data_IF_487134385472
#
_entry.id   IF_487134385472
#
_cell.length_a   1.000
_cell.length_b   1.000
_cell.length_c   1.000
_cell.angle_alpha   90.00
_cell.angle_beta   90.00
_cell.angle_gamma   90.00
#
_symmetry.space_group_name_H-M   'P 1'
#
loop_
_entity.id
_entity.type
_entity.pdbx_description
1 polymer ?
#
# COMPACT_ATOMS: atom_id res chain seq x y z
N UNK A 1 -21.67 -2.77 30.20
CA UNK A 1 -20.68 -4.18 30.84
C UNK A 1 -20.60 -4.85 28.83
N UNK A 2 -19.30 -5.17 28.29
CA UNK A 2 -19.30 -5.71 26.76
C UNK A 2 -19.26 -6.75 27.71
N UNK A 3 -20.03 -8.01 27.43
CA UNK A 3 -20.02 -9.36 27.19
C UNK A 3 -18.92 -9.85 27.10
N UNK A 4 -18.07 -10.70 27.73
CA UNK A 4 -16.94 -11.66 27.27
C UNK A 4 -16.52 -12.30 26.34
N UNK A 5 -18.04 -12.74 25.80
CA UNK A 5 -17.90 -13.40 24.50
C UNK A 5 -17.75 -11.92 23.35
N UNK A 6 -18.26 -10.81 23.38
CA UNK A 6 -17.99 -9.85 22.41
C UNK A 6 -16.99 -9.46 22.49
N UNK A 7 -15.83 -10.02 23.69
CA UNK A 7 -14.39 -9.33 23.38
C UNK A 7 -13.39 -10.02 22.67
N UNK A 8 -14.03 -11.49 23.18
CA UNK A 8 -13.61 -12.72 22.15
C UNK A 8 -13.23 -13.01 20.82
N UNK A 9 -14.89 -12.16 20.58
CA UNK A 9 -15.07 -12.25 19.08
C UNK A 9 -14.15 -11.20 18.60
N UNK A 10 -14.04 -9.77 19.19
CA UNK A 10 -13.16 -8.60 18.69
C UNK A 10 -11.69 -9.14 18.53
N UNK A 11 -11.31 -9.91 19.45
CA UNK A 11 -9.46 -10.28 19.88
C UNK A 11 -9.76 -11.52 18.35
N UNK A 12 -10.56 -12.03 17.87
CA UNK A 12 -10.08 -12.98 16.67
C UNK A 12 -10.38 -12.34 16.07
N UNK A 13 -11.62 -11.51 15.84
CA UNK A 13 -11.39 -10.96 14.42
C UNK A 13 -10.03 -9.87 14.34
N UNK A 14 -9.50 -8.97 14.84
CA UNK A 14 -8.42 -8.61 14.85
C UNK A 14 -7.35 -9.32 14.36
N UNK A 15 -6.83 -10.65 15.01
CA UNK A 15 -5.90 -10.94 15.15
C UNK A 15 -6.07 -12.02 13.36
N UNK A 16 -7.28 -11.72 13.05
CA UNK A 16 -7.31 -12.69 11.48
C UNK A 16 -7.32 -11.54 10.63
N UNK A 17 -7.15 -10.07 10.98
CA UNK A 17 -7.42 -9.21 10.09
C UNK A 17 -5.76 -8.83 10.21
N UNK A 18 -5.24 -8.63 11.24
CA UNK A 18 -3.72 -8.95 11.23
C UNK A 18 -2.79 -9.69 10.17
N UNK A 19 -3.47 -10.67 10.21
CA UNK A 19 -3.16 -11.74 9.33
C UNK A 19 -3.30 -11.73 7.59
N UNK A 20 -4.41 -11.13 7.87
CA UNK A 20 -5.18 -10.82 6.31
C UNK A 20 -3.93 -9.18 5.70
N UNK A 21 -3.56 -8.50 6.24
CA UNK A 21 -2.76 -7.18 6.45
C UNK A 21 -1.12 -8.12 6.41
N UNK A 22 -0.60 -8.93 6.77
CA UNK A 22 0.62 -9.56 6.73
C UNK A 22 0.71 -10.00 5.42
N UNK A 23 -0.32 -10.85 4.83
CA UNK A 23 -0.11 -11.22 3.63
C UNK A 23 -0.39 -10.49 2.78
N UNK A 24 -0.76 -9.51 2.71
CA UNK A 24 -0.83 -8.49 1.47
C UNK A 24 -0.03 -7.56 1.46
N UNK A 25 1.09 -7.37 2.15
CA UNK A 25 2.16 -6.32 2.70
C UNK A 25 3.19 -7.22 2.33
N UNK A 26 3.20 -8.68 2.36
CA UNK A 26 4.49 -9.42 1.91
C UNK A 26 4.20 -9.78 0.11
N UNK A 27 2.77 -10.14 -0.26
CA UNK A 27 2.74 -9.77 -1.56
C UNK A 27 3.41 -9.25 -2.38
N UNK A 28 2.40 -7.79 -1.89
CA UNK A 28 3.08 -6.30 -2.16
C UNK A 28 4.52 -6.36 -2.11
N UNK A 29 5.18 -6.41 -1.14
CA UNK A 29 6.80 -6.19 -1.17
C UNK A 29 7.36 -6.85 -2.37
N UNK A 30 6.73 -8.56 -2.52
CA UNK A 30 7.51 -9.23 -3.19
C UNK A 30 7.34 -8.85 -5.07
N UNK A 31 5.76 -8.51 -5.14
CA UNK A 31 5.45 -7.71 -6.21
C UNK A 31 5.93 -6.50 -6.83
N UNK A 32 6.45 -5.54 -5.94
CA UNK A 32 7.64 -4.65 -6.21
C UNK A 32 8.91 -5.33 -5.72
N UNK A 33 9.71 -5.88 -5.76
CA UNK A 33 10.36 -6.28 -5.63
C UNK A 33 11.23 -6.90 -6.88
N UNK A 34 9.99 -7.39 -7.33
CA UNK A 34 10.32 -7.76 -8.69
C UNK A 34 10.31 -6.92 -9.70
N UNK A 35 9.70 -6.00 -9.59
CA UNK A 35 9.26 -4.71 -10.84
C UNK A 35 10.71 -4.30 -10.48
N UNK A 36 11.12 -3.59 -9.57
CA UNK A 36 12.30 -2.89 -9.37
C UNK A 36 13.79 -3.19 -9.29
N UNK A 37 13.98 -4.70 -8.93
CA UNK A 37 14.66 -5.34 -9.82
C UNK A 37 14.85 -5.93 -10.81
N UNK A 38 13.91 -6.01 -11.58
CA UNK A 38 13.84 -5.57 -12.73
C UNK A 38 14.67 -4.94 -13.89
N UNK A 39 13.49 -3.68 -13.33
CA UNK A 39 13.94 -2.48 -14.09
C UNK A 39 15.27 -2.09 -13.69
N UNK A 40 15.93 -2.39 -12.59
CA UNK A 40 17.49 -2.04 -11.76
C UNK A 40 18.38 -2.89 -12.71
N UNK A 41 18.35 -3.88 -12.79
CA UNK A 41 19.10 -4.90 -13.96
C UNK A 41 19.11 -4.76 -15.12
N UNK A 42 18.13 -4.08 -15.94
CA UNK A 42 17.64 -3.66 -17.06
C UNK A 42 18.39 -2.49 -17.47
N UNK A 43 18.47 -1.24 -16.61
CA UNK A 43 19.27 -0.25 -16.28
C UNK A 43 20.59 -0.25 -15.91
N UNK A 44 20.89 -1.10 -15.11
CA UNK A 44 22.55 -1.52 -14.54
C UNK A 44 23.26 -2.44 -16.03
N UNK A 45 22.63 -2.73 -16.83
CA UNK A 45 23.51 -3.39 -18.29
C UNK A 45 23.49 -2.36 -19.18
N UNK A 46 22.42 -1.64 -19.36
CA UNK A 46 22.43 -0.54 -20.21
C UNK A 46 23.70 0.06 -19.81
N UNK A 47 23.77 0.66 -18.48
CA UNK A 47 25.00 1.44 -17.54
C UNK A 47 26.49 0.54 -18.03
N UNK A 48 26.56 -0.70 -18.02
CA UNK A 48 28.11 -1.22 -18.87
C UNK A 48 27.72 -1.00 -19.82
N UNK A 49 27.06 -1.34 -20.62
CA UNK A 49 27.52 -1.46 -22.34
C UNK A 49 27.71 0.13 -22.74
N UNK A 50 27.19 1.40 -22.00
CA UNK A 50 27.81 2.46 -22.31
C UNK A 50 28.83 2.85 -21.60
N UNK A 51 29.47 2.43 -20.33
CA UNK A 51 30.76 2.48 -19.72
C UNK A 51 31.74 1.58 -20.50
N UNK A 52 31.07 0.32 -21.17
CA UNK A 52 32.48 -0.25 -22.09
C UNK A 52 32.71 0.47 -23.06
N UNK A 53 32.14 1.26 -23.82
CA UNK A 53 32.19 1.87 -25.15
C UNK A 53 32.91 3.36 -24.52
N UNK A 54 32.61 3.68 -23.44
CA UNK A 54 33.61 5.01 -23.21
C UNK A 54 34.95 4.34 -22.77
N UNK A 55 34.99 3.26 -22.17
CA UNK A 55 36.47 2.93 -22.01
C UNK A 55 37.05 2.53 -23.16
N UNK A 56 36.59 1.96 -24.55
CA UNK A 56 36.96 2.13 -25.48
C UNK A 56 37.45 2.94 -26.67
N UNK A 57 36.88 4.38 -26.20
CA UNK A 57 37.01 5.63 -26.86
C UNK A 57 37.60 6.45 -26.20
N UNK A 58 37.80 6.77 -24.89
CA UNK A 58 38.76 7.50 -24.28
C UNK A 58 40.48 7.51 -23.81
N UNK A 59 41.02 8.16 -23.65
CA UNK A 59 42.17 8.59 -23.71
C UNK A 59 42.87 7.82 -21.88
N UNK A 60 43.75 7.90 -21.63
CA UNK A 60 44.50 7.38 -20.87
C UNK A 60 44.17 7.77 -19.07
N UNK A 61 43.75 9.07 -18.60
CA UNK A 61 43.37 10.17 -17.81
C UNK A 61 42.09 9.75 -17.94
N UNK A 62 40.95 9.89 -18.11
CA UNK A 62 39.70 9.10 -18.21
C UNK A 62 39.74 7.53 -17.62
N UNK A 63 40.55 7.10 -18.00
CA UNK A 63 40.67 6.01 -17.24
C UNK A 63 40.76 5.48 -15.58
N UNK A 64 41.00 6.21 -14.97
CA UNK A 64 41.14 6.65 -13.95
C UNK A 64 40.24 6.50 -12.66
N UNK A 65 38.99 7.49 -13.70
CA UNK A 65 37.50 7.57 -13.19
C UNK A 65 36.39 6.51 -13.37
N UNK A 66 36.54 6.04 -14.62
CA UNK A 66 35.84 5.29 -15.33
C UNK A 66 36.06 3.74 -15.12
N UNK A 67 37.30 3.21 -14.95
CA UNK A 67 37.75 2.02 -14.53
C UNK A 67 36.89 1.67 -13.62
N UNK A 68 36.91 2.55 -12.13
CA UNK A 68 36.21 2.04 -11.06
C UNK A 68 35.19 2.53 -11.10
N UNK A 69 34.20 3.35 -11.55
CA UNK A 69 32.83 3.69 -11.61
C UNK A 69 32.27 2.26 -12.80
N UNK A 70 32.97 1.70 -13.76
CA UNK A 70 32.54 0.24 -14.57
C UNK A 70 32.69 -0.69 -13.20
N UNK A 71 33.68 -0.79 -12.42
CA UNK A 71 33.37 -1.84 -11.55
C UNK A 71 32.51 -2.12 -10.50
N UNK A 72 32.30 -0.96 -10.47
CA UNK A 72 30.81 -1.09 -9.19
C UNK A 72 29.47 -0.95 -10.46
N UNK A 73 29.25 0.00 -11.31
CA UNK A 73 28.37 -0.81 -12.29
C UNK A 73 28.05 -1.68 -12.75
N UNK A 74 29.20 -2.97 -12.47
CA UNK A 74 28.84 -4.41 -12.64
C UNK A 74 28.48 -4.91 -11.44
N UNK A 75 29.29 -4.35 -10.33
CA UNK A 75 29.20 -5.22 -9.03
C UNK A 75 27.83 -5.01 -8.67
N UNK A 76 27.07 -3.27 -8.61
CA UNK A 76 25.66 -3.35 -8.53
C UNK A 76 24.88 -4.06 -9.26
N UNK A 77 24.92 -4.46 -11.06
CA UNK A 77 24.15 -5.18 -11.79
C UNK A 77 24.09 -6.56 -11.24
N UNK A 78 24.77 -6.77 -10.81
CA UNK A 78 24.94 -8.81 -10.00
C UNK A 78 24.25 -8.47 -9.15
N UNK A 79 24.28 -7.59 -8.15
CA UNK A 79 23.46 -7.63 -7.11
C UNK A 79 21.45 -7.35 -7.40
N UNK A 80 21.28 -6.97 -8.66
CA UNK A 80 20.37 -6.83 -8.66
C UNK A 80 19.40 -8.04 -9.82
N UNK A 81 20.72 -8.96 -10.28
CA UNK A 81 20.48 -10.09 -11.12
C UNK A 81 19.70 -11.07 -9.96
N UNK A 82 21.04 -10.67 -8.64
CA UNK A 82 20.27 -11.97 -7.32
C UNK A 82 19.02 -11.50 -6.96
N UNK A 83 19.37 -10.16 -6.75
CA UNK A 83 17.35 -9.64 -6.31
C UNK A 83 16.24 -10.06 -7.23
N UNK A 84 16.49 -10.30 -8.46
CA UNK A 84 15.60 -10.76 -9.42
C UNK A 84 15.42 -11.95 -9.05
N UNK A 85 16.70 -12.50 -9.12
CA UNK A 85 16.41 -14.23 -8.88
C UNK A 85 16.00 -14.64 -7.63
N UNK A 86 16.17 -13.96 -6.59
CA UNK A 86 15.39 -13.86 -5.10
C UNK A 86 13.96 -14.03 -4.97
N UNK A 87 13.77 -12.92 -6.06
CA UNK A 87 12.32 -12.12 -5.96
C UNK A 87 11.41 -13.29 -6.89
N UNK A 88 11.86 -14.15 -7.76
CA UNK A 88 11.33 -15.34 -8.53
C UNK A 88 11.35 -16.85 -7.91
N UNK A 89 12.16 -16.66 -6.34
CA UNK A 89 11.90 -17.94 -5.65
C UNK A 89 11.18 -17.26 -4.43
N UNK A 90 10.49 -16.55 -4.60
CA UNK A 90 9.53 -16.02 -2.92
C UNK A 90 10.24 -15.50 -2.04
N UNK A 91 11.39 -15.35 -2.21
CA UNK A 91 12.66 -15.08 -0.94
C UNK A 91 12.24 -13.58 -0.91
N UNK A 92 11.14 -13.23 -0.10
CA UNK A 92 11.21 -11.71 0.65
C UNK A 92 12.67 -10.89 0.21
N UNK A 93 12.78 -11.40 1.65
CA UNK A 93 13.88 -11.01 2.48
C UNK A 93 15.27 -10.83 1.76
N UNK A 94 15.38 -11.66 1.39
CA UNK A 94 16.50 -12.17 0.23
C UNK A 94 17.04 -10.98 -1.03
N UNK A 95 15.61 -10.90 -1.52
CA UNK A 95 15.33 -10.07 -2.53
C UNK A 95 15.20 -8.58 -2.26
N UNK A 96 15.04 -7.95 -1.46
CA UNK A 96 14.95 -7.02 -0.44
C UNK A 96 16.43 -6.44 -0.57
N UNK A 97 17.30 -7.06 0.35
CA UNK A 97 18.56 -7.24 1.26
C UNK A 97 19.26 -6.97 -0.04
N UNK A 98 19.02 -7.53 -1.42
CA UNK A 98 20.12 -7.57 -2.77
C UNK A 98 20.07 -6.40 -3.50
N UNK A 99 18.72 -6.17 -3.22
CA UNK A 99 18.75 -4.66 -3.95
C UNK A 99 18.78 -3.89 -3.85
N UNK A 100 18.91 -3.80 -1.99
CA UNK A 100 19.06 -2.60 -1.12
C UNK A 100 20.69 -2.43 -1.29
N UNK A 101 21.54 -3.64 -1.25
CA UNK A 101 23.30 -3.74 -1.46
C UNK A 101 23.13 -2.83 -2.92
N UNK A 102 23.05 -3.90 -3.48
CA UNK A 102 23.06 -3.04 -5.21
C UNK A 102 22.81 -1.75 -5.60
N UNK A 103 21.79 -1.28 -4.95
CA UNK A 103 21.68 0.17 -4.84
C UNK A 103 22.74 1.22 -4.07
N UNK A 104 22.90 0.58 -3.04
CA UNK A 104 24.34 1.04 -2.00
C UNK A 104 25.66 1.07 -2.94
N UNK A 105 25.75 -0.21 -3.40
CA UNK A 105 26.99 -0.26 -4.08
C UNK A 105 27.02 1.24 -5.13
N UNK A 106 26.17 1.03 -6.42
CA UNK A 106 26.05 2.02 -6.56
C UNK A 106 26.37 3.04 -6.44
N UNK A 107 25.48 3.82 -5.41
CA UNK A 107 25.45 5.24 -4.78
C UNK A 107 26.53 5.46 -4.07
N UNK A 108 27.11 4.54 -3.05
CA UNK A 108 28.44 4.89 -2.42
C UNK A 108 29.51 4.62 -3.37
N UNK A 109 29.86 3.87 -4.09
CA UNK A 109 30.88 3.42 -5.00
C UNK A 109 31.23 4.78 -5.81
N UNK A 110 29.73 5.05 -6.94
CA UNK A 110 30.09 5.82 -7.42
C UNK A 110 30.61 7.69 -6.60
N UNK A 111 30.32 7.57 -5.72
CA UNK A 111 30.25 8.35 -5.14
C UNK A 111 31.74 8.83 -4.54
N UNK A 112 32.69 7.59 -4.21
CA UNK A 112 34.13 6.93 -3.56
C UNK A 112 34.53 8.13 -4.89
N UNK A 113 34.22 6.99 -5.92
CA UNK A 113 35.31 7.41 -7.31
C UNK A 113 35.49 8.91 -7.84
N UNK A 114 33.62 9.57 -7.31
CA UNK A 114 33.89 11.06 -7.71
C UNK A 114 34.64 11.86 -6.61
N UNK A 115 34.65 11.56 -5.75
CA UNK A 115 35.61 12.33 -4.92
C UNK A 115 36.85 12.18 -4.27
N UNK A 116 37.43 10.54 -4.73
CA UNK A 116 38.81 10.22 -4.77
C UNK A 116 39.32 11.20 -6.22
N UNK A 117 38.26 11.62 -7.34
CA UNK A 117 38.58 11.70 -8.47
C UNK A 117 38.81 13.83 -8.43
N UNK A 118 38.23 14.13 -7.89
CA UNK A 118 37.42 15.45 -8.27
C UNK A 118 37.68 15.86 -6.87
N UNK A 119 38.02 15.88 -5.38
CA UNK A 119 38.07 16.06 -4.16
C UNK A 119 36.36 15.87 -3.68
N UNK A 120 36.29 16.65 -2.55
CA UNK A 120 34.69 16.94 -1.96
C UNK A 120 34.22 18.62 -2.35
N UNK A 121 33.59 18.60 -3.82
CA UNK A 121 32.91 19.63 -4.12
C UNK A 121 32.03 19.67 -3.87
N UNK A 122 31.14 20.78 -4.40
CA UNK A 122 29.45 20.96 -4.78
C UNK A 122 28.85 19.92 -4.88
N UNK A 123 29.49 19.70 -6.08
CA UNK A 123 29.16 18.22 -6.51
C UNK A 123 28.45 16.85 -5.88
N UNK A 124 29.86 16.11 -4.89
CA UNK A 124 30.18 16.16 -3.79
C UNK A 124 28.86 16.08 -2.86
N UNK A 125 28.41 16.93 -2.55
CA UNK A 125 27.47 17.15 -1.59
C UNK A 125 26.09 17.04 -1.90
N UNK A 126 25.72 17.51 -3.23
CA UNK A 126 24.89 16.79 -4.25
C UNK A 126 24.48 15.41 -4.63
N UNK A 127 25.46 14.89 -4.66
CA UNK A 127 25.87 13.01 -4.34
C UNK A 127 25.48 12.74 -3.20
N UNK A 128 25.27 13.13 -2.55
CA UNK A 128 24.97 12.38 -0.86
C UNK A 128 23.39 12.27 -0.93
N UNK A 129 22.99 13.13 -1.91
CA UNK A 129 21.48 13.16 -1.54
C UNK A 129 21.30 11.83 -2.25
N UNK A 130 21.82 11.33 -3.05
CA UNK A 130 21.01 10.14 -3.98
C UNK A 130 21.08 8.58 -3.12
N UNK A 131 21.84 8.91 -1.56
CA UNK A 131 21.71 8.10 -0.83
C UNK A 131 21.00 7.55 0.13
N UNK A 132 19.54 8.92 -0.34
CA UNK A 132 18.34 8.76 0.25
C UNK A 132 17.57 7.49 -0.70
N UNK A 133 17.71 7.34 -1.93
CA UNK A 133 17.33 6.37 -2.48
C UNK A 133 17.37 5.03 -1.93
N UNK A 134 18.79 4.65 -1.67
CA UNK A 134 18.60 3.04 -0.54
C UNK A 134 17.50 3.05 0.55
N UNK A 135 17.66 4.22 1.63
CA UNK A 135 17.09 4.65 2.30
C UNK A 135 15.75 4.41 2.06
N UNK A 136 15.40 4.67 1.44
CA UNK A 136 13.65 5.00 1.11
C UNK A 136 13.24 3.94 0.52
N UNK A 137 13.74 3.07 -0.17
CA UNK A 137 13.41 2.04 -0.76
C UNK A 137 14.10 0.21 0.32
N UNK A 138 14.59 0.84 1.15
CA UNK A 138 14.76 -0.18 2.07
C UNK A 138 13.55 0.24 2.89
N UNK A 139 13.09 1.10 3.11
CA UNK A 139 11.79 0.90 4.06
C UNK A 139 10.46 0.62 3.24
N UNK A 140 10.38 0.87 2.12
CA UNK A 140 9.18 0.17 0.84
C UNK A 140 9.55 -1.54 0.66
N UNK A 141 10.60 -1.54 0.52
CA UNK A 141 10.69 -3.39 0.64
C UNK A 141 11.08 -3.99 1.64
N UNK A 142 11.80 -3.72 2.55
CA UNK A 142 12.25 -4.89 3.93
C UNK A 142 11.61 -3.92 4.92
N UNK A 143 11.33 -4.44 6.08
CA UNK A 143 11.33 -4.42 7.55
C UNK A 143 11.70 -2.90 7.95
N UNK A 144 11.07 -2.57 8.95
CA UNK A 144 11.42 -0.59 9.39
C UNK A 144 12.92 -1.41 10.49
N UNK A 145 13.31 -2.26 10.55
CA UNK A 145 14.56 -2.56 11.11
C UNK A 145 15.65 -2.56 9.75
N UNK A 146 15.55 -3.01 8.74
CA UNK A 146 15.90 -2.79 7.80
C UNK A 146 16.99 -1.69 6.92
N UNK A 147 15.40 -0.54 7.20
CA UNK A 147 15.83 0.94 6.83
C UNK A 147 16.21 1.29 8.03
N UNK A 148 16.77 1.11 9.27
CA UNK A 148 17.07 2.02 10.15
C UNK A 148 18.66 1.43 10.11
N UNK A 149 18.82 0.05 9.75
CA UNK A 149 20.36 -0.23 9.55
C UNK A 149 20.35 0.48 8.60
N UNK A 150 19.87 0.50 7.51
CA UNK A 150 20.48 1.27 6.05
C UNK A 150 20.57 2.43 6.31
N UNK A 151 19.75 3.15 7.16
CA UNK A 151 19.78 4.92 7.56
C UNK A 151 21.67 4.76 8.56
N UNK A 152 21.57 4.05 9.23
CA UNK A 152 22.95 4.33 10.49
C UNK A 152 23.90 3.69 9.54
N UNK A 153 23.85 3.05 8.84
CA UNK A 153 25.35 2.40 7.77
C UNK A 153 25.60 3.69 6.72
N UNK A 154 24.21 4.17 6.06
CA UNK A 154 24.84 5.20 5.36
C UNK A 154 25.42 6.65 6.32
N UNK A 155 24.55 6.88 6.91
CA UNK A 155 25.18 7.88 7.64
C UNK A 155 26.62 7.94 8.27
N UNK A 156 27.01 6.42 8.99
CA UNK A 156 28.54 6.11 9.18
C UNK A 156 29.32 6.47 8.43
N UNK A 157 29.39 5.76 7.26
CA UNK A 157 29.84 6.13 6.13
C UNK A 157 29.73 7.30 5.40
N UNK A 158 29.01 7.99 5.56
CA UNK A 158 29.15 9.45 4.59
C UNK A 158 30.11 10.05 5.91
N UNK A 159 29.66 10.33 7.14
CA UNK A 159 30.49 10.69 8.22
C UNK A 159 32.24 10.34 7.42
N UNK A 160 32.43 9.17 7.68
CA UNK A 160 33.80 8.43 6.81
C UNK A 160 34.41 8.93 5.48
N UNK A 161 33.77 9.24 4.96
CA UNK A 161 34.06 9.67 3.33
C UNK A 161 34.55 11.01 3.80
N UNK A 162 33.46 11.86 4.42
CA UNK A 162 34.11 13.43 4.65
C UNK A 162 35.29 13.50 5.20
N UNK A 163 35.61 12.59 6.04
CA UNK A 163 36.99 12.83 6.73
C UNK A 163 38.48 11.91 5.99
N UNK A 164 38.11 11.00 5.02
CA UNK A 164 39.29 10.55 4.73
C UNK A 164 39.09 10.73 3.19
N UNK A 165 38.41 11.37 2.45
CA UNK A 165 38.93 12.13 1.10
C UNK A 165 39.73 13.34 1.29
N UNK A 166 41.10 13.83 0.70
CA UNK A 166 41.45 14.70 0.77
C UNK A 166 40.65 16.06 0.21
N UNK A 167 39.95 17.21 0.75
CA UNK A 167 39.48 18.51 0.48
C UNK A 167 40.29 18.98 -0.42
N UNK A 168 39.89 19.91 -1.41
CA UNK A 168 40.92 21.03 -1.38
C UNK A 168 41.56 21.73 -1.25
N UNK A 169 42.82 22.35 -0.99
CA UNK A 169 43.94 22.96 -0.87
C UNK A 169 43.36 24.30 -0.02
N UNK A 170 41.91 24.30 0.02
CA UNK A 170 41.49 25.62 0.90
C UNK A 170 40.45 25.54 2.06
N UNK A 171 40.14 23.78 2.37
CA UNK A 171 39.21 23.05 3.13
C UNK A 171 39.61 23.07 4.29
N UNK A 172 39.13 23.80 4.81
CA UNK A 172 39.36 24.34 6.70
C UNK A 172 38.72 22.72 7.50
N UNK A 173 39.17 22.05 8.06
CA UNK A 173 38.61 21.05 8.89
C UNK A 173 37.23 21.27 9.57
N UNK A 174 37.15 22.73 9.86
CA UNK A 174 35.76 23.22 10.65
C UNK A 174 34.67 23.07 9.44
N UNK A 175 34.89 23.31 8.11
CA UNK A 175 34.16 23.24 7.30
C UNK A 175 33.60 21.95 6.75
N UNK A 176 34.48 20.99 6.97
CA UNK A 176 34.30 19.56 6.86
C UNK A 176 33.30 18.97 7.89
N UNK A 177 33.39 19.11 9.02
CA UNK A 177 32.36 19.06 10.25
C UNK A 177 31.17 19.55 9.77
N UNK A 178 30.80 20.51 8.86
CA UNK A 178 29.67 21.40 8.66
C UNK A 178 28.89 20.67 7.38
N UNK A 179 29.76 20.15 6.39
CA UNK A 179 29.25 19.25 5.61
C UNK A 179 28.95 18.03 5.77
N UNK A 180 29.70 17.29 6.99
CA UNK A 180 29.28 15.93 7.37
C UNK A 180 28.26 15.95 8.01
N UNK A 181 28.27 16.83 9.03
CA UNK A 181 26.69 17.19 10.19
C UNK A 181 25.40 17.77 9.09
N UNK A 182 25.72 18.23 8.19
CA UNK A 182 24.47 18.62 7.49
C UNK A 182 23.95 17.67 6.64
N UNK A 183 24.85 16.88 5.79
CA UNK A 183 24.73 15.76 5.36
C UNK A 183 23.85 14.70 6.36
N UNK A 184 24.66 14.15 7.21
CA UNK A 184 24.09 13.20 8.49
C UNK A 184 22.43 13.29 8.57
N UNK A 185 22.55 14.70 9.06
CA UNK A 185 21.33 15.79 9.22
C UNK A 185 19.90 15.43 7.85
N UNK A 186 20.10 15.76 6.95
CA UNK A 186 19.43 15.63 5.81
C UNK A 186 19.30 13.96 5.41
N UNK A 187 20.16 13.52 5.77
CA UNK A 187 19.95 11.64 5.30
C UNK A 187 18.57 11.05 6.75
N UNK A 188 18.88 11.72 7.74
CA UNK A 188 18.21 11.32 8.67
C UNK A 188 16.91 11.76 8.85
N UNK A 189 16.65 13.40 7.88
CA UNK A 189 15.54 14.11 8.03
C UNK A 189 14.46 13.43 6.74
N UNK A 190 15.29 12.80 5.73
CA UNK A 190 14.50 12.16 4.62
C UNK A 190 14.12 10.81 5.47
N UNK A 191 14.82 10.12 6.10
CA UNK A 191 14.59 8.50 6.26
C UNK A 191 13.16 9.01 7.82
N UNK A 192 13.61 10.21 8.30
CA UNK A 192 12.59 10.23 9.05
C UNK A 192 10.67 10.81 8.37
N UNK A 193 10.96 11.31 7.44
CA UNK A 193 9.78 11.66 6.49
C UNK A 193 9.51 10.84 5.78
N UNK A 194 10.02 9.47 5.37
CA UNK A 194 9.80 8.38 4.73
C UNK A 194 8.80 7.43 5.65
N UNK A 195 9.53 7.64 6.96
CA UNK A 195 8.80 6.53 7.87
C UNK A 195 7.66 7.38 8.05
N UNK A 196 7.74 8.52 8.35
CA UNK A 196 6.45 9.61 8.78
C UNK A 196 5.27 8.70 7.50
N UNK A 197 5.45 9.28 6.30
CA UNK A 197 4.70 9.17 5.19
C UNK A 197 4.44 7.60 5.17
N UNK A 198 4.87 6.63 5.39
CA UNK A 198 5.01 4.61 5.55
C UNK A 198 3.55 5.01 6.22
N UNK A 199 3.96 5.28 8.15
CA UNK A 199 2.60 5.00 8.97
C UNK A 199 1.37 6.21 8.49
N UNK A 200 1.78 6.79 7.85
CA UNK A 200 0.36 7.64 7.28
C UNK A 200 -1.12 6.97 6.31
N UNK A 201 0.25 6.42 5.92
CA UNK A 201 -0.47 5.40 4.57
C UNK A 201 -0.96 4.28 5.09
N UNK A 202 -0.08 3.60 6.00
CA UNK A 202 -1.08 2.51 6.61
C UNK A 202 -2.37 2.96 7.65
N UNK A 203 -2.33 3.96 8.03
CA UNK A 203 -2.92 3.93 9.43
C UNK A 203 -4.68 4.92 8.01
N UNK A 204 -4.21 5.33 6.92
CA UNK A 204 -5.35 6.11 6.10
C UNK A 204 -5.69 4.82 5.19
N UNK A 205 -4.75 3.87 4.96
CA UNK A 205 -5.61 2.30 4.43
C UNK A 205 -6.49 1.61 5.82
N UNK A 206 -6.20 1.06 6.46
CA UNK A 206 -7.27 0.70 8.27
C UNK A 206 -8.30 1.56 8.45
N UNK A 207 -8.33 3.01 7.88
CA UNK A 207 -9.65 3.82 8.02
C UNK A 207 -10.28 3.32 6.68
N UNK A 208 -9.83 3.53 5.59
CA UNK A 208 -10.81 2.98 4.15
C UNK A 208 -11.29 1.55 4.43
N UNK A 209 -10.69 0.70 5.15
CA UNK A 209 -11.29 -0.66 4.95
C UNK A 209 -12.51 0.14 6.47
N UNK A 210 -12.44 -0.01 7.46
CA UNK A 210 -13.66 0.70 8.27
C UNK A 210 -15.19 0.89 7.83
N UNK A 211 -14.65 2.02 7.03
CA UNK A 211 -14.92 3.00 6.09
C UNK A 211 -16.17 1.95 5.23
N UNK A 212 -15.09 1.05 4.30
CA UNK A 212 -15.72 -0.24 3.23
C UNK A 212 -16.32 -0.84 4.03
N UNK A 213 -16.75 -1.01 5.35
CA UNK A 213 -17.14 -1.86 6.12
C UNK A 213 -18.44 -1.49 6.57
N UNK A 214 -18.63 -0.21 7.15
CA UNK A 214 -19.76 0.40 7.04
C UNK A 214 -20.45 0.42 6.56
N UNK A 215 -19.85 1.03 5.17
CA UNK A 215 -20.49 1.43 4.05
C UNK A 215 -21.64 -0.07 3.55
N UNK A 216 -20.69 -1.37 3.40
CA UNK A 216 -21.41 -2.89 3.14
C UNK A 216 -22.53 -2.83 4.26
N UNK A 217 -22.45 -2.66 5.19
CA UNK A 217 -23.94 -2.60 6.64
C UNK A 217 -24.79 -1.81 6.44
N UNK A 218 -24.59 -0.65 5.67
CA UNK A 218 -25.69 0.20 5.13
C UNK A 218 -26.55 -0.25 4.45
N UNK A 219 -25.41 -0.89 2.94
CA UNK A 219 -26.08 -1.69 1.56
C UNK A 219 -26.78 -2.82 1.94
N UNK A 220 -27.02 -3.27 3.58
CA UNK A 220 -27.81 -4.23 3.44
C UNK A 220 -28.63 -4.09 4.20
N UNK A 221 -28.75 -3.42 4.96
CA UNK A 221 -29.99 -2.43 5.75
C UNK A 221 -31.19 -2.04 5.40
N UNK A 222 -30.59 -1.67 3.86
CA UNK A 222 -31.32 -0.85 2.72
C UNK A 222 -31.50 -1.70 2.26
N UNK A 223 -31.47 -3.05 1.34
CA UNK A 223 -31.51 -4.27 1.32
C UNK A 223 -32.70 -5.00 1.59
N UNK A 224 -32.21 -4.68 3.07
CA UNK A 224 -33.38 -5.78 4.06
C UNK A 224 -34.69 -4.95 4.47
N UNK A 225 -34.82 -3.39 4.43
CA UNK A 225 -36.04 -2.57 4.09
C UNK A 225 -36.73 -2.45 3.15
N UNK A 226 -35.70 -2.69 1.87
CA UNK A 226 -36.61 -3.16 0.65
C UNK A 226 -37.18 -4.23 0.63
N UNK A 227 -37.04 -5.20 0.97
CA UNK A 227 -37.45 -6.43 1.01
C UNK A 227 -38.64 -6.52 2.15
N UNK A 228 -38.23 -6.00 3.23
CA UNK A 228 -39.65 -5.77 4.04
C UNK A 228 -40.73 -4.94 3.63
N UNK A 229 -40.45 -3.61 2.81
CA UNK A 229 -41.45 -2.75 1.96
C UNK A 229 -42.13 -3.59 1.30
N UNK A 230 -41.67 -4.56 0.67
CA UNK A 230 -41.97 -5.49 -0.68
C UNK A 230 -42.86 -6.35 -0.15
N UNK A 231 -42.45 -6.96 1.10
CA UNK A 231 -43.22 -7.94 1.63
C UNK A 231 -44.28 -7.70 2.45
N UNK A 232 -44.41 -6.26 2.84
CA UNK A 232 -45.67 -5.71 3.65
C UNK A 232 -46.85 -5.11 2.80
N UNK A 233 -46.07 -4.65 1.30
CA UNK A 233 -46.59 -4.59 0.58
C UNK A 233 -47.63 -5.52 -0.56
N UNK A 234 -46.75 -6.78 -0.76
CA UNK A 234 -47.60 -7.69 -0.95
C UNK A 234 -49.02 -8.09 -0.30
N UNK A 235 -48.64 -8.43 1.01
CA UNK A 235 -49.04 -9.45 2.36
C UNK A 235 -50.24 -7.94 1.99
N UNK A 236 -50.22 -6.90 2.48
CA UNK A 236 -51.39 -5.96 2.06
C UNK A 236 -52.57 -5.94 0.99
N UNK A 237 -51.70 -5.97 -0.11
CA UNK A 237 -52.42 -5.77 -1.32
C UNK A 237 -53.51 -7.04 -1.75
N UNK A 238 -52.85 -8.21 -1.37
CA UNK A 238 -53.81 -9.62 -1.41
C UNK A 238 -55.55 -8.99 -0.55
N UNK A 239 -55.23 -8.84 0.76
CA UNK A 239 -56.65 -8.46 1.28
C UNK A 239 -57.20 -7.15 0.65
N UNK A 240 -56.93 -6.41 0.46
CA UNK A 240 -57.14 -5.49 -0.09
C UNK A 240 -57.82 -5.46 -1.73
N UNK A 241 -57.37 -6.11 -2.34
CA UNK A 241 -57.95 -6.45 -3.57
C UNK A 241 -59.08 -7.65 -3.02
N UNK A 242 -58.81 -8.42 -2.53
CA UNK A 242 -60.10 -9.19 -1.96
C UNK A 242 -61.36 -8.54 -1.25
N UNK A 243 -61.11 -7.37 -0.29
CA UNK A 243 -62.36 -6.42 -0.34
C UNK A 243 -62.75 -5.49 -1.13
N UNK A 244 -62.01 -4.86 -1.94
CA UNK A 244 -62.45 -4.31 -3.26
C UNK A 244 -63.05 -5.05 -4.53
N UNK A 245 -62.79 -6.22 -4.38
CA UNK A 245 -64.01 -7.22 -5.01
C UNK A 245 -65.33 -8.14 -4.65
N UNK A 246 -64.82 -8.33 -3.35
CA UNK A 246 -66.59 -8.94 -2.38
C UNK A 246 -67.57 -7.17 -2.60
N UNK A 247 -66.63 -6.09 -2.09
CA UNK A 247 -67.88 -4.66 -1.97
C UNK A 247 -68.15 -4.33 -3.40
N UNK A 248 -67.19 -4.59 -4.75
CA UNK A 248 -67.62 -4.59 -6.29
C UNK A 248 -68.87 -5.57 -6.37
N UNK A 249 -68.80 -6.46 -5.78
CA UNK A 249 -69.97 -7.63 -6.38
C UNK A 249 -71.15 -6.97 -5.56
N UNK A 250 -71.41 -7.23 -4.26
CA UNK A 250 -71.67 -6.20 -3.15
C UNK A 250 -72.77 -5.09 -3.77
N UNK A 251 -72.40 -4.04 -4.42
CA UNK A 251 -72.82 -3.15 -4.95
C UNK A 251 -73.60 -2.83 -6.47
N UNK A 252 -73.02 -3.59 -7.58
CA UNK A 252 -73.50 -4.02 -8.80
C UNK A 252 -74.31 -5.24 -9.26
N UNK A 253 -74.06 -6.11 -8.04
CA UNK A 253 -74.85 -7.41 -8.61
C UNK A 253 -75.73 -7.61 -7.50
N UNK A 254 -76.00 -6.34 -6.56
CA UNK A 254 -77.10 -6.90 -4.85
C UNK A 254 -78.38 -7.61 -5.26
N UNK A 255 -78.99 -7.38 -6.31
CA UNK A 255 -80.68 -7.29 -6.41
C UNK A 255 -80.49 -8.78 -7.59
N UNK A 256 -78.93 -9.05 -8.10
CA UNK A 256 -78.79 -10.55 -8.64
C UNK A 256 -78.63 -11.53 -7.39
N UNK A 257 -78.17 -11.61 -6.65
CA UNK A 257 -77.19 -12.35 -5.69
C UNK A 257 -78.36 -12.84 -4.97
N UNK A 258 -78.99 -13.95 -4.43
CA UNK A 258 -79.25 -14.91 -3.70
C UNK A 258 -78.80 -14.49 -2.27
N UNK A 259 -79.71 -14.29 -1.57
CA UNK A 259 -79.28 -14.08 0.34
C UNK A 259 -77.86 -14.76 0.80
N UNK A 260 -77.64 -15.98 0.50
CA UNK A 260 -76.85 -16.81 0.57
C UNK A 260 -75.22 -16.42 -0.01
N UNK A 261 -75.23 -15.83 -1.49
CA UNK A 261 -74.29 -15.35 -1.70
C UNK A 261 -73.74 -13.96 -1.39
N UNK A 262 -74.93 -13.28 -0.70
CA UNK A 262 -74.81 -11.92 -0.30
C UNK A 262 -74.48 -12.01 1.07
N UNK A 263 -74.28 -12.89 1.85
CA UNK A 263 -74.16 -13.29 3.39
C UNK A 263 -72.18 -14.11 2.83
N UNK A 264 -72.06 -14.75 1.76
CA UNK A 264 -70.52 -15.12 1.57
C UNK A 264 -70.08 -14.20 1.18
N UNK A 265 -70.61 -12.78 0.34
CA UNK A 265 -69.12 -11.89 0.10
C UNK A 265 -68.80 -10.42 1.23
N UNK A 266 -70.40 -10.78 2.22
CA UNK A 266 -69.97 -9.91 3.08
C UNK A 266 -68.93 -10.63 4.17
N UNK A 267 -69.12 -12.06 4.60
CA UNK A 267 -68.40 -12.65 5.24
C UNK A 267 -66.75 -12.72 4.15
N UNK A 268 -66.83 -12.81 3.12
CA UNK A 268 -64.78 -12.72 2.83
C UNK A 268 -64.79 -11.26 2.98
N UNK A 269 -65.41 -10.02 3.02
CA UNK A 269 -64.81 -8.99 3.26
C UNK A 269 -64.70 -8.51 4.58
N UNK A 270 -65.35 -8.98 5.43
CA UNK A 270 -65.21 -9.05 6.76
C UNK A 270 -63.86 -9.90 7.30
N UNK A 271 -63.62 -11.25 6.57
CA UNK A 271 -62.39 -11.60 6.82
C UNK A 271 -60.93 -11.00 6.23
N UNK A 272 -61.64 -10.32 5.34
CA UNK A 272 -60.15 -9.43 4.36
C UNK A 272 -59.51 -8.31 5.19
N UNK A 273 -60.34 -7.33 6.30
CA UNK A 273 -60.79 -6.43 7.20
C UNK A 273 -59.62 -7.21 8.08
N UNK A 274 -60.05 -8.20 8.82
CA UNK A 274 -59.52 -8.33 9.93
C UNK A 274 -58.09 -8.71 9.62
N UNK A 275 -57.82 -9.63 8.70
CA UNK A 275 -56.58 -9.87 7.77
C UNK A 275 -55.68 -8.49 7.96
N UNK A 276 -56.26 -7.50 7.30
CA UNK A 276 -55.33 -6.17 7.29
C UNK A 276 -55.08 -5.46 9.06
N UNK A 277 -56.40 -5.74 9.24
CA UNK A 277 -55.81 -4.81 10.97
C UNK A 277 -54.77 -6.06 11.63
N UNK A 278 -54.90 -7.41 11.33
CA UNK A 278 -54.17 -8.22 11.94
C UNK A 278 -52.35 -8.13 11.04
N UNK A 279 -51.59 -7.46 10.34
CA UNK A 279 -50.70 -7.19 9.53
C UNK A 279 -50.44 -5.47 10.06
N UNK A 280 -51.62 -4.63 9.92
CA UNK A 280 -51.22 -3.38 11.13
C UNK A 280 -51.03 -3.31 12.17
N UNK A 281 -51.11 -4.40 12.94
CA UNK A 281 -51.24 -4.32 14.49
C UNK A 281 -49.70 -5.11 15.04
N UNK A 282 -49.28 -5.74 13.61
CA UNK A 282 -47.92 -6.27 13.92
C UNK A 282 -46.59 -5.05 14.14
#
# INVERSE_FOLDING_TARGET
MMDQDSVAKLDAFMLKEEELFSLFDRERAINLARVVSTAAFVMGMIGVFIMMGLIITHDAQATNFVVPVFAVVVTATMFFFIGWWFAYHDDQLGAAIAVVLGLLIFTLGFQIAWEVNNGLDGVAVALFMLTALPIGLSGVLGEPKLMLITTIFVIIFSCVICFAVPGHEHMSVGYRFIIAGVTAFVQAAIAGCITLAALFYIRTLQRASIIGDAYRQVRRLDAMKEDFIRNVNHELRTPFMTLSITTEMLYYANERLSTTERASYLEMAFRSIERLRAILDT
#
